data_IF_391661817618
#
_entry.id   IF_391661817618
#
_cell.length_a   1.000
_cell.length_b   1.000
_cell.length_c   1.000
_cell.angle_alpha   90.00
_cell.angle_beta   90.00
_cell.angle_gamma   90.00
#
_symmetry.space_group_name_H-M   'P 1'
#
loop_
_entity.id
_entity.type
_entity.pdbx_description
1 polymer ?
#
# COMPACT_ATOMS: atom_id res chain seq x y z
N UNK A 1 7.13 -21.44 -17.55
CA UNK A 1 6.95 -20.79 -16.27
C UNK A 1 7.86 -20.49 -15.14
N UNK A 2 7.88 -19.45 -14.54
CA UNK A 2 8.99 -19.38 -13.30
C UNK A 2 8.00 -20.60 -12.45
N UNK A 3 8.94 -21.37 -11.71
CA UNK A 3 8.55 -22.68 -10.83
C UNK A 3 8.59 -21.72 -9.31
N UNK A 4 7.06 -21.53 -8.99
CA UNK A 4 6.95 -21.11 -7.54
C UNK A 4 6.91 -22.59 -7.28
N UNK A 5 7.52 -23.05 -5.94
CA UNK A 5 6.94 -24.57 -5.43
C UNK A 5 6.28 -24.06 -3.98
N UNK A 6 5.02 -24.87 -3.35
CA UNK A 6 4.37 -25.05 -2.35
C UNK A 6 5.78 -25.05 -1.35
N UNK A 7 5.61 -24.41 -0.37
CA UNK A 7 6.45 -24.14 0.72
C UNK A 7 5.58 -24.41 2.28
N UNK A 8 3.98 -24.33 2.49
CA UNK A 8 3.92 -24.12 3.88
C UNK A 8 2.20 -23.72 3.76
N UNK A 9 1.61 -23.61 4.60
CA UNK A 9 0.16 -22.94 4.82
C UNK A 9 0.14 -22.30 6.05
N UNK A 10 -0.14 -20.83 6.13
CA UNK A 10 -0.26 -19.86 7.09
C UNK A 10 -1.80 -19.58 7.32
N UNK A 11 -2.45 -19.51 8.57
CA UNK A 11 -3.25 -19.06 8.92
C UNK A 11 -4.55 -19.46 7.26
N UNK A 12 -4.66 -20.52 7.13
CA UNK A 12 -5.36 -20.96 6.00
C UNK A 12 -5.07 -20.21 4.38
N UNK A 13 -4.09 -19.83 4.34
CA UNK A 13 -3.02 -18.83 3.20
C UNK A 13 -1.61 -20.05 2.59
N UNK A 14 -2.36 -20.42 1.10
CA UNK A 14 -1.14 -21.00 0.93
C UNK A 14 0.23 -20.62 0.86
N UNK A 15 1.54 -20.43 1.06
CA UNK A 15 2.99 -19.90 1.12
C UNK A 15 3.87 -20.80 -0.33
N UNK A 16 4.40 -20.07 -0.69
CA UNK A 16 4.92 -20.46 -1.98
C UNK A 16 6.76 -19.33 -1.56
N UNK A 17 7.33 -20.13 -2.68
CA UNK A 17 9.25 -20.45 -2.67
C UNK A 17 9.02 -20.07 -4.22
N UNK A 18 9.97 -18.88 -4.68
CA UNK A 18 10.15 -18.81 -5.94
C UNK A 18 12.34 -18.97 -5.33
N UNK A 19 12.93 -19.57 -6.52
CA UNK A 19 14.28 -19.32 -6.29
C UNK A 19 14.57 -18.77 -7.44
N UNK A 20 15.67 -17.74 -7.29
CA UNK A 20 15.71 -16.90 -8.22
C UNK A 20 17.67 -17.24 -8.55
N UNK A 21 17.82 -16.98 -9.68
CA UNK A 21 19.10 -17.43 -10.27
C UNK A 21 19.93 -16.62 -11.24
N UNK A 22 21.06 -16.28 -10.98
CA UNK A 22 21.71 -15.57 -11.84
C UNK A 22 22.71 -16.59 -13.06
N UNK A 23 23.15 -15.87 -13.67
CA UNK A 23 24.19 -16.17 -14.77
C UNK A 23 25.93 -16.57 -13.90
N UNK A 24 25.96 -16.52 -13.31
CA UNK A 24 27.14 -16.78 -12.21
C UNK A 24 26.81 -18.12 -11.28
N UNK A 25 25.98 -18.43 -11.36
CA UNK A 25 25.25 -19.75 -10.39
C UNK A 25 24.83 -19.42 -8.45
N UNK A 26 24.74 -17.80 -8.65
CA UNK A 26 24.14 -17.29 -7.12
C UNK A 26 23.09 -17.88 -7.41
N UNK A 27 22.07 -18.46 -6.40
CA UNK A 27 20.92 -18.76 -6.11
C UNK A 27 20.41 -18.14 -4.83
N UNK A 28 19.24 -17.42 -4.93
CA UNK A 28 18.27 -16.75 -3.73
C UNK A 28 16.94 -17.55 -3.44
N UNK A 29 16.63 -18.28 -2.68
CA UNK A 29 15.48 -18.46 -2.61
C UNK A 29 14.16 -17.29 -1.42
N UNK A 30 13.18 -16.95 -1.89
CA UNK A 30 12.51 -16.50 -1.07
C UNK A 30 10.68 -16.48 -0.97
N UNK A 31 10.52 -16.41 0.04
CA UNK A 31 9.42 -17.83 0.57
C UNK A 31 8.49 -15.96 1.04
N UNK A 32 7.03 -15.80 0.45
CA UNK A 32 6.01 -14.96 0.46
C UNK A 32 5.22 -14.80 2.26
N UNK A 33 5.91 -15.97 3.07
CA UNK A 33 5.69 -15.34 4.36
C UNK A 33 6.91 -14.23 4.84
N UNK A 34 6.63 -13.08 4.98
CA UNK A 34 7.07 -12.12 5.98
C UNK A 34 8.06 -11.48 4.29
N UNK A 35 7.80 -11.78 3.11
CA UNK A 35 8.77 -11.52 2.00
C UNK A 35 10.12 -11.66 2.50
N UNK A 36 10.35 -12.96 3.00
CA UNK A 36 11.47 -13.25 3.32
C UNK A 36 12.75 -14.17 2.19
N UNK A 37 13.80 -13.26 2.60
CA UNK A 37 15.16 -14.08 2.20
C UNK A 37 15.23 -15.39 2.69
N UNK A 38 14.74 -17.24 2.49
CA UNK A 38 15.05 -17.79 3.17
C UNK A 38 16.38 -18.52 2.88
N UNK A 39 17.20 -18.26 1.59
CA UNK A 39 18.20 -18.95 1.32
C UNK A 39 18.85 -17.88 0.79
N UNK A 40 20.46 -18.03 0.49
CA UNK A 40 21.24 -17.08 -0.49
C UNK A 40 22.26 -17.81 -0.34
N UNK A 41 22.93 -18.52 -1.33
CA UNK A 41 23.74 -19.89 -2.12
C UNK A 41 24.43 -19.12 -2.70
N UNK A 42 26.16 -18.53 -2.81
CA UNK A 42 27.11 -18.24 -3.34
C UNK A 42 28.04 -19.44 -4.26
N UNK A 43 28.35 -19.68 -5.45
CA UNK A 43 29.53 -20.40 -5.91
C UNK A 43 30.78 -20.27 -4.79
N UNK A 44 31.22 -21.43 -4.47
CA UNK A 44 32.61 -21.14 -4.00
C UNK A 44 34.05 -21.34 -5.10
N UNK A 45 35.11 -21.19 -4.40
CA UNK A 45 36.33 -21.37 -5.52
C UNK A 45 36.32 -23.02 -5.81
N UNK A 46 35.74 -23.98 -5.19
CA UNK A 46 35.76 -25.21 -5.44
C UNK A 46 34.89 -25.78 -6.18
N UNK A 47 33.66 -24.78 -6.59
CA UNK A 47 32.60 -25.00 -7.41
C UNK A 47 31.09 -25.36 -6.09
N UNK A 48 31.45 -25.76 -5.26
CA UNK A 48 30.08 -25.64 -4.21
C UNK A 48 29.38 -24.90 -4.00
N UNK A 49 28.07 -24.74 -3.69
CA UNK A 49 27.78 -23.86 -3.04
C UNK A 49 27.31 -23.32 -1.42
N UNK A 50 27.13 -22.57 -1.18
CA UNK A 50 26.73 -22.35 0.43
C UNK A 50 26.62 -21.26 0.82
N UNK A 51 25.13 -21.85 1.84
CA UNK A 51 24.37 -20.37 2.24
C UNK A 51 25.33 -19.07 3.24
N UNK A 52 24.97 -18.06 2.55
CA UNK A 52 25.38 -16.76 3.46
C UNK A 52 24.70 -15.95 4.39
N UNK A 53 23.25 -16.40 4.41
CA UNK A 53 22.34 -16.18 5.19
C UNK A 53 21.91 -17.04 6.54
N UNK A 54 21.51 -16.77 7.23
CA UNK A 54 20.57 -17.64 8.45
C UNK A 54 19.52 -17.29 8.07
N UNK A 55 18.96 -18.58 7.65
CA UNK A 55 17.36 -19.26 7.73
C UNK A 55 16.75 -20.83 7.75
N UNK A 56 15.94 -20.68 8.17
CA UNK A 56 14.77 -22.38 8.53
C UNK A 56 14.65 -22.96 6.98
N UNK A 57 14.29 -24.16 7.15
CA UNK A 57 13.89 -24.83 6.02
C UNK A 57 12.65 -25.24 5.82
N UNK A 58 11.72 -25.21 6.88
CA UNK A 58 10.76 -25.49 7.38
C UNK A 58 9.45 -23.74 7.46
N UNK A 59 8.55 -24.02 7.51
CA UNK A 59 8.13 -22.49 7.89
C UNK A 59 7.49 -22.43 9.10
N UNK A 60 7.49 -23.69 10.26
CA UNK A 60 6.96 -23.92 11.51
C UNK A 60 8.20 -23.02 12.04
N UNK A 61 9.46 -23.34 11.98
CA UNK A 61 10.47 -22.88 12.35
C UNK A 61 10.47 -21.12 12.57
N UNK A 62 10.24 -20.72 11.61
CA UNK A 62 10.21 -19.09 11.28
C UNK A 62 8.78 -18.54 12.31
N UNK A 63 7.62 -19.48 12.73
CA UNK A 63 6.58 -19.32 13.47
C UNK A 63 6.87 -19.49 14.91
N UNK A 64 7.35 -20.59 15.24
CA UNK A 64 7.64 -20.85 16.50
C UNK A 64 9.29 -19.93 16.81
N UNK A 65 10.28 -19.81 16.57
CA UNK A 65 11.47 -19.62 16.63
C UNK A 65 11.47 -17.69 16.61
N UNK A 66 11.51 -17.25 15.19
CA UNK A 66 11.59 -16.05 14.50
C UNK A 66 10.62 -15.57 13.37
N UNK A 67 9.93 -15.10 13.28
CA UNK A 67 9.55 -14.41 11.70
C UNK A 67 10.53 -13.01 10.94
N UNK A 68 11.66 -13.01 11.62
CA UNK A 68 12.38 -11.74 11.46
C UNK A 68 13.61 -12.09 10.51
N UNK A 69 13.76 -13.74 10.55
CA UNK A 69 15.34 -13.84 9.34
C UNK A 69 15.03 -13.72 8.56
N UNK A 70 15.75 -12.52 7.57
CA UNK A 70 15.55 -12.57 6.25
C UNK A 70 13.88 -11.52 5.88
N UNK A 71 13.49 -11.24 6.63
CA UNK A 71 11.54 -10.52 6.53
C UNK A 71 12.00 -9.22 5.91
N UNK A 72 11.09 -8.77 5.69
CA UNK A 72 10.54 -7.09 5.73
C UNK A 72 9.66 -6.75 6.88
N UNK A 73 10.23 -6.16 7.63
CA UNK A 73 9.72 -5.76 8.84
C UNK A 73 8.54 -4.09 8.95
N UNK A 74 7.62 -4.35 8.94
CA UNK A 74 7.12 -2.94 9.32
C UNK A 74 5.84 -3.04 10.08
N UNK A 75 4.81 -2.05 10.14
CA UNK A 75 4.56 -1.12 9.64
C UNK A 75 5.63 0.00 9.80
N UNK A 76 6.57 -0.08 11.58
CA UNK A 76 7.46 0.56 12.14
C UNK A 76 8.43 -0.80 12.34
N UNK A 77 9.58 -0.53 11.50
CA UNK A 77 10.85 -0.99 11.96
C UNK A 77 11.40 -0.54 13.66
N UNK A 78 12.15 -1.30 14.83
CA UNK A 78 12.33 -0.88 15.28
C UNK A 78 11.31 -1.04 16.72
N UNK A 79 11.62 0.10 17.54
CA UNK A 79 11.21 0.75 18.49
C UNK A 79 10.26 1.66 18.58
N UNK A 80 8.67 1.74 18.69
CA UNK A 80 8.21 2.76 19.34
C UNK A 80 7.76 2.86 20.34
N UNK A 81 8.42 4.25 21.24
CA UNK A 81 8.65 4.47 23.16
C UNK A 81 7.49 4.56 23.40
N UNK A 82 7.13 3.94 24.68
CA UNK A 82 6.03 3.66 25.25
C UNK A 82 4.86 3.29 24.11
N UNK A 83 5.03 2.96 23.12
CA UNK A 83 3.83 2.22 21.94
C UNK A 83 3.07 3.02 21.89
N UNK A 84 3.05 4.45 21.54
CA UNK A 84 2.62 5.61 21.40
C UNK A 84 3.18 6.52 20.63
N UNK A 85 2.46 7.49 19.66
CA UNK A 85 3.10 8.43 18.77
C UNK A 85 1.60 9.01 18.23
N UNK A 86 1.87 10.45 17.85
CA UNK A 86 1.34 11.44 17.03
C UNK A 86 1.07 11.70 15.93
N UNK A 87 0.05 12.03 15.08
CA UNK A 87 0.51 12.50 14.06
C UNK A 87 -1.12 13.78 13.91
N UNK A 88 -0.38 14.86 13.32
CA UNK A 88 -1.58 15.82 12.80
C UNK A 88 -2.09 16.49 14.25
N UNK A 89 -1.33 16.14 15.49
CA UNK A 89 -1.83 15.84 16.56
C UNK A 89 -3.25 15.17 17.34
N UNK A 90 -3.34 14.43 16.87
CA UNK A 90 -3.77 12.83 17.29
C UNK A 90 -2.82 12.02 17.91
N UNK A 91 -3.04 11.46 19.05
CA UNK A 91 -2.23 10.64 19.68
C UNK A 91 -2.93 8.96 19.23
N UNK A 92 -1.91 8.20 18.80
CA UNK A 92 -1.66 6.95 18.53
C UNK A 92 -1.50 6.00 19.32
N UNK A 93 -2.05 5.31 19.90
CA UNK A 93 -1.73 3.89 21.04
C UNK A 93 -1.09 2.72 20.49
N UNK A 94 0.05 2.62 20.09
CA UNK A 94 -0.18 1.12 20.17
C UNK A 94 -0.04 -0.42 20.56
N UNK A 95 -0.47 -1.56 20.59
CA UNK A 95 0.07 -2.82 21.59
C UNK A 95 1.29 -2.62 21.77
N UNK A 96 1.45 -2.61 22.88
CA UNK A 96 2.90 -2.95 23.08
C UNK A 96 3.45 -4.52 23.10
N UNK A 97 4.47 -5.12 22.70
CA UNK A 97 5.08 -6.28 22.75
C UNK A 97 6.28 -6.38 22.72
N UNK A 98 6.70 -5.09 23.78
CA UNK A 98 8.31 -5.34 24.17
C UNK A 98 8.67 -4.33 25.40
N UNK A 99 8.21 -4.72 26.68
CA UNK A 99 7.68 -3.77 27.36
C UNK A 99 6.73 -3.29 27.99
N UNK A 100 7.26 -2.18 27.51
CA UNK A 100 5.78 -0.46 27.37
C UNK A 100 6.06 -0.02 25.83
N UNK A 101 7.27 -0.43 25.20
CA UNK A 101 7.31 -0.30 23.93
C UNK A 101 6.79 -1.04 22.71
N UNK A 102 6.12 -0.82 21.70
CA UNK A 102 5.93 -1.71 20.54
C UNK A 102 7.37 -1.71 19.45
N UNK A 103 7.67 -2.78 19.17
CA UNK A 103 8.89 -3.57 18.53
C UNK A 103 8.11 -4.21 17.04
N UNK A 104 9.29 -3.36 16.21
CA UNK A 104 9.13 -4.05 14.77
C UNK A 104 7.68 -4.06 13.99
N UNK A 105 6.23 -3.44 14.23
CA UNK A 105 5.05 -3.24 13.95
C UNK A 105 4.61 -3.93 14.92
N UNK A 106 4.78 -4.42 16.15
CA UNK A 106 3.69 -5.23 16.87
C UNK A 106 3.62 -7.10 16.33
N UNK A 107 2.96 -7.49 16.97
CA UNK A 107 1.90 -8.64 16.65
C UNK A 107 1.61 -9.19 14.90
N UNK A 108 0.75 -8.20 14.76
CA UNK A 108 0.54 -8.09 13.26
C UNK A 108 1.35 -7.29 12.42
N UNK A 109 3.20 -7.49 12.64
CA UNK A 109 3.88 -7.51 11.74
C UNK A 109 3.89 -8.08 10.60
N UNK A 110 4.73 -6.96 9.14
CA UNK A 110 4.72 -7.77 7.98
C UNK A 110 5.82 -8.99 7.69
N UNK A 111 6.20 -9.24 8.95
CA UNK A 111 6.75 -10.23 8.85
C UNK A 111 6.28 -11.32 9.17
N UNK A 112 4.99 -11.62 9.47
CA UNK A 112 4.42 -12.75 9.62
C UNK A 112 2.95 -12.51 9.04
N UNK A 113 2.84 -11.77 8.02
CA UNK A 113 2.52 -12.17 6.89
C UNK A 113 2.43 -12.64 5.35
N UNK A 114 1.55 -13.20 5.24
CA UNK A 114 1.31 -13.74 3.64
C UNK A 114 1.05 -12.87 2.63
N UNK A 115 2.39 -12.40 2.10
CA UNK A 115 2.07 -11.22 0.94
C UNK A 115 2.13 -12.13 -0.59
N UNK A 116 1.30 -11.61 -1.45
CA UNK A 116 1.30 -11.88 -2.45
C UNK A 116 2.31 -12.06 -3.44
N UNK A 117 2.94 -13.54 -4.75
CA UNK A 117 3.84 -13.24 -4.63
C UNK A 117 3.65 -13.28 -6.60
N UNK A 118 4.63 -12.37 -7.05
CA UNK A 118 5.18 -12.94 -8.69
C UNK A 118 6.43 -12.82 -9.16
N UNK A 119 7.09 -14.03 -9.72
CA UNK A 119 7.90 -13.78 -10.09
C UNK A 119 7.90 -13.30 -11.52
N UNK A 120 8.91 -12.63 -12.07
CA UNK A 120 9.45 -11.89 -13.06
C UNK A 120 10.73 -12.62 -13.52
N UNK A 121 10.35 -13.17 -15.00
CA UNK A 121 11.03 -13.66 -15.53
C UNK A 121 11.60 -12.24 -16.86
N UNK A 122 12.77 -12.99 -17.26
CA UNK A 122 13.90 -12.26 -17.78
C UNK A 122 13.56 -13.07 -19.45
N UNK A 123 13.25 -12.56 -20.30
CA UNK A 123 12.93 -13.70 -22.03
C UNK A 123 14.28 -13.51 -22.72
N UNK A 124 15.07 -12.33 -22.41
CA UNK A 124 16.20 -12.59 -23.09
C UNK A 124 17.23 -13.14 -22.34
N UNK A 125 17.23 -13.63 -21.62
CA UNK A 125 18.12 -15.25 -21.36
C UNK A 125 17.27 -16.32 -21.56
N UNK A 126 17.84 -16.66 -22.87
CA UNK A 126 16.87 -17.66 -23.34
C UNK A 126 17.47 -18.89 -23.26
N UNK A 127 18.61 -19.21 -22.08
CA UNK A 127 18.47 -20.71 -21.64
C UNK A 127 17.99 -20.67 -20.23
N UNK A 128 17.52 -19.54 -19.77
CA UNK A 128 16.95 -20.46 -17.77
C UNK A 128 15.55 -19.65 -17.91
N UNK A 129 15.03 -21.41 -17.15
CA UNK A 129 13.57 -21.14 -16.75
C UNK A 129 13.31 -20.44 -15.50
N UNK A 130 14.37 -20.48 -15.06
CA UNK A 130 13.91 -20.01 -13.23
C UNK A 130 14.14 -18.10 -13.71
N UNK A 131 12.97 -17.38 -12.93
CA UNK A 131 13.20 -15.99 -12.50
C UNK A 131 14.78 -15.35 -12.20
N UNK A 132 14.59 -14.22 -12.66
CA UNK A 132 15.84 -13.03 -12.00
C UNK A 132 15.02 -12.53 -11.22
N UNK A 133 13.62 -11.93 -11.10
CA UNK A 133 13.18 -11.30 -9.72
C UNK A 133 11.81 -11.89 -9.62
N UNK A 134 11.44 -11.27 -8.26
CA UNK A 134 10.06 -11.72 -7.79
C UNK A 134 9.69 -10.64 -7.16
N UNK A 135 8.50 -9.88 -7.44
CA UNK A 135 7.45 -9.21 -6.87
C UNK A 135 6.65 -9.60 -5.47
N UNK A 136 6.69 -9.10 -4.37
CA UNK A 136 6.38 -9.25 -3.74
C UNK A 136 4.99 -7.93 -3.20
N UNK A 137 3.78 -8.22 -2.58
CA UNK A 137 2.82 -7.21 -2.27
C UNK A 137 2.10 -7.17 -0.92
N UNK A 138 1.92 -6.01 -0.24
CA UNK A 138 0.82 -6.59 0.62
C UNK A 138 -0.10 -5.39 0.99
N UNK A 139 -1.12 -5.33 1.42
CA UNK A 139 -2.02 -4.36 1.97
C UNK A 139 -2.30 -4.47 3.28
N UNK A 140 -1.82 -3.84 3.83
CA UNK A 140 -2.19 -2.99 5.44
C UNK A 140 -3.34 -2.43 5.87
N UNK A 141 -4.59 -2.44 6.42
CA UNK A 141 -5.75 -2.22 6.63
C UNK A 141 -5.99 -0.81 7.44
N UNK A 142 -6.49 0.23 7.14
CA UNK A 142 -6.55 1.16 8.40
C UNK A 142 -7.05 0.67 9.52
N UNK A 143 -6.45 0.93 11.02
CA UNK A 143 -6.38 0.06 11.92
C UNK A 143 -5.78 -0.95 12.45
N UNK A 144 -5.28 -1.57 11.41
CA UNK A 144 -4.57 -2.63 11.80
C UNK A 144 -2.98 -2.58 12.19
N UNK A 145 -2.37 -3.03 13.34
CA UNK A 145 -1.33 -2.93 14.34
C UNK A 145 -1.96 -1.64 15.25
N UNK A 146 -3.13 -1.12 15.22
CA UNK A 146 -3.06 -0.15 15.59
C UNK A 146 -2.75 1.70 14.81
N UNK A 147 -2.38 1.14 13.47
CA UNK A 147 -1.79 2.24 12.77
C UNK A 147 -2.99 2.81 11.84
N UNK A 148 -2.90 3.86 11.79
CA UNK A 148 -3.59 4.92 10.70
C UNK A 148 -3.28 5.07 9.36
N UNK A 149 -4.47 4.56 8.61
CA UNK A 149 -4.45 4.83 7.23
C UNK A 149 -4.00 3.23 6.32
N UNK A 150 -4.98 3.09 4.97
CA UNK A 150 -4.41 1.83 4.25
C UNK A 150 -3.08 2.54 3.97
N UNK A 151 -2.55 1.52 3.86
CA UNK A 151 -0.85 1.27 3.04
C UNK A 151 -0.47 -0.26 2.59
N UNK A 152 -0.15 0.28 1.29
CA UNK A 152 0.13 -0.74 0.49
C UNK A 152 1.79 -0.48 0.19
N UNK A 153 1.98 -2.33 0.24
CA UNK A 153 3.95 -1.72 -0.07
C UNK A 153 3.62 -3.12 -1.25
N UNK A 154 4.69 -2.78 -2.08
CA UNK A 154 5.33 -3.43 -2.99
C UNK A 154 6.77 -3.84 -2.53
N UNK A 155 7.08 -4.61 -2.89
CA UNK A 155 8.73 -5.01 -2.58
C UNK A 155 9.83 -5.85 -3.69
N UNK A 156 9.74 -5.40 -4.33
CA UNK A 156 10.57 -6.14 -5.51
C UNK A 156 12.18 -6.59 -5.76
N UNK A 157 12.93 -8.13 -4.78
CA UNK A 157 14.02 -8.37 -5.52
C UNK A 157 14.43 -8.71 -6.84
N UNK A 158 15.39 -8.14 -7.11
CA UNK A 158 15.97 -8.45 -8.40
C UNK A 158 17.39 -8.87 -8.39
N UNK A 159 17.84 -10.05 -8.82
CA UNK A 159 19.19 -10.63 -9.19
C UNK A 159 19.99 -10.57 -10.01
N UNK A 160 21.02 -10.16 -10.35
CA UNK A 160 22.48 -9.92 -11.48
C UNK A 160 22.87 -9.49 -11.54
N UNK A 161 23.95 -11.14 -11.95
CA UNK A 161 25.20 -11.52 -11.24
C UNK A 161 25.12 -12.22 -9.67
N UNK A 162 25.94 -11.51 -9.34
CA UNK A 162 26.06 -11.64 -7.54
C UNK A 162 25.30 -10.51 -6.84
N UNK A 163 24.56 -9.71 -7.36
CA UNK A 163 24.27 -8.38 -6.48
C UNK A 163 22.24 -8.87 -6.92
N UNK A 164 22.07 -9.00 -5.45
CA UNK A 164 20.49 -8.78 -4.96
C UNK A 164 20.22 -6.99 -4.90
N UNK A 165 19.29 -6.52 -5.65
CA UNK A 165 18.56 -5.22 -5.41
C UNK A 165 16.99 -5.63 -4.61
N UNK A 166 17.27 -4.77 -3.99
CA UNK A 166 15.53 -4.62 -3.36
C UNK A 166 14.94 -2.70 -3.70
N UNK A 167 14.00 -3.12 -4.70
CA UNK A 167 13.18 -2.39 -4.75
C UNK A 167 12.08 -1.60 -3.72
N UNK A 168 11.68 -0.94 -3.52
CA UNK A 168 10.15 -0.79 -2.80
C UNK A 168 9.63 0.43 -3.35
N UNK A 169 8.02 -0.12 -3.43
CA UNK A 169 7.25 1.00 -3.49
C UNK A 169 5.88 1.22 -2.31
N UNK A 170 5.87 2.27 -1.69
CA UNK A 170 5.01 2.37 -0.82
C UNK A 170 3.48 3.25 -1.57
N UNK A 171 2.72 2.92 -1.35
CA UNK A 171 1.56 3.67 -1.40
C UNK A 171 0.45 4.16 -0.03
N UNK A 172 0.40 5.21 0.17
CA UNK A 172 -0.07 5.82 1.21
C UNK A 172 -1.78 6.61 0.62
N UNK A 173 -2.45 6.29 1.22
CA UNK A 173 -4.41 6.69 0.29
C UNK A 173 -3.57 7.86 1.95
N UNK A 174 -3.86 8.99 1.97
CA UNK A 174 -3.94 9.93 3.05
C UNK A 174 -5.37 10.10 3.22
N UNK A 175 -5.64 9.43 4.62
CA UNK A 175 -7.67 9.29 4.85
C UNK A 175 -7.63 10.54 5.41
N UNK A 176 -6.96 11.88 5.74
CA UNK A 176 -7.37 12.99 5.70
C UNK A 176 -7.94 13.45 4.49
N UNK A 177 -6.93 13.55 3.53
CA UNK A 177 -7.89 13.43 2.01
C UNK A 177 -9.09 12.84 1.66
N UNK A 178 -9.39 11.66 1.96
CA UNK A 178 -10.86 10.84 1.58
C UNK A 178 -11.61 11.08 2.58
N UNK A 179 -11.61 11.75 3.77
CA UNK A 179 -12.52 11.84 4.48
C UNK A 179 -12.98 13.52 4.73
N UNK A 180 -12.01 14.25 3.59
CA UNK A 180 -12.24 15.77 3.19
C UNK A 180 -12.62 16.21 2.03
N UNK A 181 -12.31 14.83 1.13
CA UNK A 181 -13.54 14.52 -0.09
C UNK A 181 -14.45 14.39 0.49
N UNK A 182 -14.99 13.42 1.10
CA UNK A 182 -15.82 12.55 1.69
C UNK A 182 -16.54 13.68 2.15
N UNK A 183 -16.53 14.81 2.97
CA UNK A 183 -17.17 15.52 3.78
C UNK A 183 -17.69 16.95 2.50
N UNK A 184 -16.69 17.31 1.50
CA UNK A 184 -16.95 18.00 0.36
C UNK A 184 -17.78 17.51 -0.42
N UNK A 185 -17.82 16.20 -0.61
CA UNK A 185 -18.93 15.61 -1.68
C UNK A 185 -20.20 15.88 -0.87
N UNK A 186 -20.18 15.36 0.24
CA UNK A 186 -21.83 16.12 1.19
C UNK A 186 -22.28 16.99 1.22
N UNK A 187 -21.57 17.65 1.53
CA UNK A 187 -21.40 19.05 1.29
C UNK A 187 -22.26 19.62 0.16
N UNK A 188 -21.85 18.91 -1.18
CA UNK A 188 -21.61 19.37 -2.62
C UNK A 188 -23.56 18.91 -2.74
N UNK A 189 -23.71 18.01 -2.04
CA UNK A 189 -24.74 16.77 -2.26
C UNK A 189 -26.38 17.82 -1.36
N UNK A 190 -26.20 17.97 -0.43
CA UNK A 190 -26.78 18.64 0.66
C UNK A 190 -26.74 20.04 0.43
N UNK A 191 -25.78 20.74 -0.71
CA UNK A 191 -25.72 22.16 -1.12
C UNK A 191 -27.27 21.96 -2.86
N UNK A 192 -26.89 20.86 -3.32
CA UNK A 192 -27.53 20.43 -4.33
C UNK A 192 -29.54 20.08 -4.16
N UNK A 193 -29.31 19.84 -2.73
CA UNK A 193 -30.94 19.35 -2.81
C UNK A 193 -31.62 20.46 -2.10
N UNK A 194 -30.95 21.30 -1.68
CA UNK A 194 -31.42 22.46 -0.95
C UNK A 194 -31.52 23.72 -2.37
N UNK A 195 -31.19 23.75 -3.10
CA UNK A 195 -31.08 24.62 -4.28
C UNK A 195 -32.77 23.76 -5.47
N UNK A 196 -32.56 23.07 -5.18
CA UNK A 196 -33.60 21.17 -6.31
C UNK A 196 -34.93 22.23 -5.19
N UNK A 197 -35.14 21.90 -3.75
CA UNK A 197 -35.84 22.18 -3.00
C UNK A 197 -36.33 23.69 -3.55
N UNK A 198 -35.89 25.01 -3.32
CA UNK A 198 -35.91 26.43 -3.54
C UNK A 198 -36.21 26.36 -4.53
N UNK A 199 -36.05 26.15 -5.75
CA UNK A 199 -36.17 26.20 -7.05
C UNK A 199 -37.68 25.61 -7.09
N UNK A 200 -38.52 24.00 -6.36
CA UNK A 200 -39.53 23.85 -6.29
C UNK A 200 -41.18 24.64 -5.58
N UNK A 201 -39.76 25.35 -4.45
CA UNK A 201 -40.98 26.15 -3.71
C UNK A 201 -41.14 27.77 -3.81
N UNK A 202 -40.44 28.31 -5.19
CA UNK A 202 -40.50 29.14 -5.70
C UNK A 202 -41.00 29.42 -7.18
N UNK A 203 -40.85 27.78 -8.08
CA UNK A 203 -42.08 27.69 -8.85
C UNK A 203 -43.81 27.78 -8.45
N UNK A 204 -43.75 27.19 -6.88
CA UNK A 204 -45.14 27.16 -6.76
C UNK A 204 -45.57 28.68 -6.14
N UNK A 205 -44.42 29.40 -5.75
CA UNK A 205 -44.76 30.70 -5.58
C UNK A 205 -44.87 31.55 -6.34
N UNK A 206 -44.66 31.33 -7.64
CA UNK A 206 -45.42 32.09 -8.97
C UNK A 206 -46.50 31.14 -9.42
N UNK A 207 -46.77 30.09 -9.28
CA UNK A 207 -48.03 29.32 -10.09
C UNK A 207 -49.26 29.99 -8.78
N UNK A 208 -49.18 31.07 -7.56
CA UNK A 208 -50.19 31.41 -6.75
C UNK A 208 -50.33 32.70 -6.92
N UNK A 209 -49.60 33.74 -7.99
CA UNK A 209 -49.45 34.79 -8.59
C UNK A 209 -49.97 34.96 -10.09
N UNK A 210 -50.95 35.32 -10.40
CA UNK A 210 -51.03 35.14 -11.71
C UNK A 210 -50.77 36.39 -12.39
N UNK A 211 -50.10 36.22 -13.30
CA UNK A 211 -49.78 37.04 -14.27
C UNK A 211 -48.82 38.57 -14.32
N UNK A 212 -47.28 38.16 -14.65
CA UNK A 212 -46.96 39.71 -15.52
C UNK A 212 -45.34 39.34 -15.42
N UNK A 213 -44.75 39.20 -16.72
CA UNK A 213 -43.52 39.95 -17.42
C UNK A 213 -42.20 39.03 -17.14
N UNK A 214 -42.49 38.37 -18.36
CA UNK A 214 -40.69 37.91 -18.65
C UNK A 214 -39.59 38.83 -18.94
N UNK A 215 -38.43 38.05 -18.80
CA UNK A 215 -36.99 38.62 -18.91
C UNK A 215 -36.47 38.89 -17.55
N UNK A 216 -36.14 37.49 -16.49
CA UNK A 216 -35.26 37.34 -15.78
C UNK A 216 -34.83 36.04 -15.62
N UNK A 217 -34.97 34.89 -16.30
CA UNK A 217 -34.56 34.00 -15.79
C UNK A 217 -33.52 33.67 -16.70
N UNK A 218 -32.63 34.63 -17.83
CA UNK A 218 -31.07 34.48 -18.15
C UNK A 218 -30.56 34.79 -18.20
N UNK A 219 -30.57 35.87 -16.61
CA UNK A 219 -29.33 36.31 -15.76
C UNK A 219 -28.94 35.70 -15.03
N UNK A 220 -29.42 35.13 -14.04
CA UNK A 220 -28.73 33.78 -12.98
C UNK A 220 -27.91 32.67 -13.44
N UNK A 221 -28.51 32.10 -14.55
CA UNK A 221 -27.92 30.76 -14.70
C UNK A 221 -25.86 31.32 -15.66
N UNK A 222 -26.19 32.50 -16.09
CA UNK A 222 -24.58 33.21 -16.53
C UNK A 222 -23.86 33.64 -15.27
N UNK A 223 -24.10 33.93 -14.30
CA UNK A 223 -24.14 34.34 -13.76
C UNK A 223 -23.25 33.23 -12.75
N UNK A 224 -23.95 32.06 -12.67
CA UNK A 224 -23.48 30.71 -12.19
C UNK A 224 -22.24 30.37 -12.71
N UNK A 225 -22.32 29.95 -14.28
CA UNK A 225 -21.11 29.78 -14.82
C UNK A 225 -20.33 30.67 -14.85
N UNK A 226 -19.84 31.81 -14.77
CA UNK A 226 -19.25 32.49 -14.36
C UNK A 226 -18.35 32.16 -13.01
N UNK A 227 -18.95 31.92 -11.89
CA UNK A 227 -18.56 31.82 -10.75
C UNK A 227 -17.88 30.04 -10.65
N UNK A 228 -18.47 29.52 -11.45
CA UNK A 228 -17.84 28.30 -11.84
C UNK A 228 -16.76 28.00 -12.22
N UNK A 229 -16.16 28.85 -13.60
CA UNK A 229 -15.34 28.94 -14.22
C UNK A 229 -14.29 29.58 -13.54
N UNK A 230 -14.66 30.81 -12.25
CA UNK A 230 -13.59 31.42 -11.48
C UNK A 230 -12.94 30.79 -10.34
N UNK A 231 -13.78 29.46 -10.13
CA UNK A 231 -13.44 28.58 -9.12
C UNK A 231 -12.76 27.33 -9.47
N UNK A 232 -12.94 26.96 -11.03
CA UNK A 232 -12.09 26.00 -11.54
C UNK A 232 -10.70 26.64 -11.86
N UNK A 233 -10.73 27.88 -12.13
CA UNK A 233 -9.47 28.83 -12.84
C UNK A 233 -8.23 29.04 -11.11
N UNK A 234 -9.04 29.74 -10.21
CA UNK A 234 -8.37 29.74 -8.58
C UNK A 234 -7.89 28.06 -8.44
N UNK A 235 -8.23 27.07 -8.80
CA UNK A 235 -8.10 25.78 -8.32
C UNK A 235 -6.44 25.37 -9.36
N UNK A 236 -6.58 25.61 -10.63
CA UNK A 236 -5.60 25.65 -11.52
C UNK A 236 -4.25 26.29 -11.40
N UNK A 237 -4.08 27.51 -10.67
CA UNK A 237 -2.83 28.15 -10.40
C UNK A 237 -2.31 27.25 -9.28
N UNK A 238 -2.39 26.52 -8.38
CA UNK A 238 -1.37 26.24 -7.66
C UNK A 238 -0.52 24.88 -7.65
N UNK A 239 -0.52 24.75 -9.00
CA UNK A 239 0.50 23.47 -9.21
C UNK A 239 1.64 24.14 -10.51
N UNK A 240 2.76 24.91 -10.31
CA UNK A 240 4.27 25.48 -10.76
C UNK A 240 4.82 26.34 -10.18
N UNK A 241 5.57 26.20 -9.76
CA UNK A 241 6.54 26.45 -9.51
C UNK A 241 7.08 26.55 -8.07
N UNK A 242 8.32 26.25 -7.61
CA UNK A 242 8.90 26.04 -6.31
C UNK A 242 9.54 24.80 -6.03
#
# INVERSE_FOLDING_TARGET
MPQLSHFGSFQGQDLFECQLRSENGVIIKVINFGAIIRDWQVPTRQGDLRSVVLGFEQLEDYVEHSPFFGAIVGRVANRVGKARFSVDGKEFVLPPNEGQNQLHGGTETFARKVWKMEPISDHSMAKSSNPCAVRLFLESRDGEGAYPGNFRVTVTYRLTGNKLRMAEKDGREDVNKRRQEREKKKRMEEGKERMDGREEEDGRREGTNGWKRGRGWKKGRNEWMEERKRMEEEDGGRKGGG
#
